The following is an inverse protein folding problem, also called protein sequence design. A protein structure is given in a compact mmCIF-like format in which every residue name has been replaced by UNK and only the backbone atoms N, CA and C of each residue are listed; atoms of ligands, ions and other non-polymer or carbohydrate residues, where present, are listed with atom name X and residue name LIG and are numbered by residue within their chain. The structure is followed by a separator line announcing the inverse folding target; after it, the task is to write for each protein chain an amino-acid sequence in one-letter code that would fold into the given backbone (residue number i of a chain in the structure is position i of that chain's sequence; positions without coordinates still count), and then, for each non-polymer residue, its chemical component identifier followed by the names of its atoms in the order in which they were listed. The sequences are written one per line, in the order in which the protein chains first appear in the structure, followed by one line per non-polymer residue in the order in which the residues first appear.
data_IF_915310410121
#
_entry.id   IF_915310410121
#
_cell.length_a   1.000
_cell.length_b   1.000
_cell.length_c   1.000
_cell.angle_alpha   90.00
_cell.angle_beta   90.00
_cell.angle_gamma   90.00
#
_symmetry.space_group_name_H-M   'P 1'
#
loop_
_entity.id
_entity.type
_entity.pdbx_description
1 polymer ?
#
# COMPACT_ATOMS: atom_id res chain seq x y z
N UNK A 1 -39.45 -6.48 -40.72
CA UNK A 1 -38.72 -6.37 -41.09
C UNK A 1 -38.31 -6.90 -42.46
N UNK A 2 -37.00 -7.58 -42.30
CA UNK A 2 -35.86 -8.20 -42.77
C UNK A 2 -37.19 -8.94 -43.88
N UNK A 3 -38.17 -9.33 -43.64
CA UNK A 3 -38.76 -10.65 -44.65
C UNK A 3 -40.13 -9.81 -45.19
N UNK A 4 -39.87 -8.57 -45.33
CA UNK A 4 -41.04 -7.23 -45.57
C UNK A 4 -40.99 -7.54 -47.33
N UNK A 5 -41.47 -6.88 -48.22
CA UNK A 5 -41.53 -7.71 -49.34
C UNK A 5 -41.25 -5.92 -49.76
N UNK A 6 -40.48 -5.47 -51.03
CA UNK A 6 -40.22 -3.92 -51.64
C UNK A 6 -41.70 -3.55 -52.70
N UNK A 7 -42.42 -3.10 -51.84
CA UNK A 7 -43.07 -2.62 -53.54
C UNK A 7 -42.92 -2.42 -54.63
N UNK A 8 -41.85 -1.90 -55.09
CA UNK A 8 -41.12 -1.20 -56.40
C UNK A 8 -40.48 -2.36 -56.72
N UNK A 9 -40.15 -3.56 -56.21
CA UNK A 9 -39.26 -5.00 -56.77
C UNK A 9 -39.66 -6.04 -56.55
N UNK A 10 -40.91 -5.96 -55.88
CA UNK A 10 -41.33 -7.52 -55.23
C UNK A 10 -40.42 -8.30 -54.60
N UNK A 11 -39.60 -7.78 -54.02
CA UNK A 11 -38.36 -9.31 -53.60
C UNK A 11 -38.52 -8.61 -51.88
N UNK A 12 -37.96 -9.41 -51.20
CA UNK A 12 -37.60 -9.31 -49.60
C UNK A 12 -36.78 -8.44 -49.55
N UNK A 13 -36.67 -7.48 -48.25
CA UNK A 13 -35.50 -6.49 -48.38
C UNK A 13 -34.21 -6.97 -47.89
N UNK A 14 -34.10 -8.08 -46.67
CA UNK A 14 -33.35 -9.24 -46.67
C UNK A 14 -32.55 -8.35 -45.59
N UNK A 15 -32.15 -8.66 -44.55
CA UNK A 15 -31.13 -8.91 -43.15
C UNK A 15 -29.78 -7.91 -43.62
N UNK A 16 -29.21 -7.88 -44.57
CA UNK A 16 -28.13 -7.32 -44.73
C UNK A 16 -28.71 -5.90 -45.21
N UNK A 17 -29.61 -5.40 -45.38
CA UNK A 17 -29.74 -4.26 -46.19
C UNK A 17 -30.52 -3.28 -44.78
N UNK A 18 -31.44 -4.09 -44.36
CA UNK A 18 -32.03 -3.62 -43.14
C UNK A 18 -30.96 -3.44 -41.94
N UNK A 19 -30.17 -4.17 -42.03
CA UNK A 19 -29.16 -3.95 -40.74
C UNK A 19 -28.95 -2.69 -41.36
N UNK A 20 -28.12 -2.32 -42.87
CA UNK A 20 -27.07 -1.49 -42.78
C UNK A 20 -28.06 0.30 -42.83
N UNK A 21 -29.13 0.30 -43.07
CA UNK A 21 -30.10 1.38 -42.95
C UNK A 21 -29.93 1.44 -41.45
N UNK A 22 -30.59 0.88 -40.31
CA UNK A 22 -30.25 0.61 -38.77
C UNK A 22 -29.04 0.87 -38.55
N UNK A 23 -28.06 1.01 -38.99
CA UNK A 23 -26.95 0.96 -38.43
C UNK A 23 -26.61 -0.14 -36.98
N UNK A 24 -27.17 -1.60 -37.26
CA UNK A 24 -27.59 -2.67 -36.40
C UNK A 24 -26.55 -3.91 -36.86
N UNK A 25 -25.73 -4.22 -36.48
CA UNK A 25 -24.86 -5.58 -36.98
C UNK A 25 -25.68 -6.83 -37.13
N UNK A 26 -25.39 -7.81 -38.69
CA UNK A 26 -26.07 -8.82 -38.30
C UNK A 26 -25.73 -9.60 -37.05
N UNK A 27 -24.51 -9.57 -36.22
CA UNK A 27 -24.81 -10.32 -35.28
C UNK A 27 -25.39 -9.74 -33.90
N UNK A 28 -25.72 -8.50 -33.75
CA UNK A 28 -26.60 -8.43 -33.14
C UNK A 28 -28.21 -9.17 -33.37
N UNK A 29 -28.54 -8.76 -34.56
CA UNK A 29 -29.86 -9.45 -34.70
C UNK A 29 -30.02 -10.81 -34.36
N UNK A 30 -29.18 -11.60 -34.95
CA UNK A 30 -28.84 -13.22 -34.57
C UNK A 30 -28.70 -13.35 -33.27
N UNK A 31 -27.97 -12.95 -32.51
CA UNK A 31 -28.32 -12.63 -30.99
C UNK A 31 -29.34 -12.87 -30.11
N UNK A 32 -30.59 -11.30 -30.72
CA UNK A 32 -31.75 -11.50 -30.55
C UNK A 32 -32.91 -12.23 -31.03
N UNK A 33 -32.49 -13.13 -32.01
CA UNK A 33 -33.00 -14.09 -32.56
C UNK A 33 -33.15 -15.75 -32.34
N UNK A 34 -32.32 -15.76 -31.50
CA UNK A 34 -31.97 -16.84 -30.97
C UNK A 34 -32.68 -17.18 -29.55
N UNK A 35 -33.20 -18.02 -29.37
CA UNK A 35 -34.18 -18.42 -28.15
C UNK A 35 -33.30 -18.37 -26.98
N UNK A 36 -33.75 -17.62 -26.25
CA UNK A 36 -32.69 -17.52 -24.88
C UNK A 36 -32.80 -19.11 -23.88
N UNK A 37 -32.09 -19.73 -24.80
CA UNK A 37 -31.76 -21.08 -24.08
C UNK A 37 -30.61 -20.80 -22.93
N UNK A 38 -31.11 -20.99 -21.82
CA UNK A 38 -30.52 -20.32 -20.53
C UNK A 38 -29.29 -21.62 -20.28
N UNK A 39 -28.59 -21.55 -21.13
CA UNK A 39 -27.48 -22.22 -20.75
C UNK A 39 -26.86 -21.07 -19.72
N UNK A 40 -26.77 -22.00 -19.08
CA UNK A 40 -25.91 -21.50 -17.32
C UNK A 40 -25.05 -20.44 -17.88
N UNK A 41 -24.57 -19.14 -17.62
CA UNK A 41 -23.65 -18.31 -18.38
C UNK A 41 -22.20 -18.81 -18.04
N UNK A 42 -21.31 -19.50 -18.41
CA UNK A 42 -20.02 -19.90 -18.29
C UNK A 42 -19.62 -18.84 -18.18
N UNK A 43 -18.88 -18.67 -16.75
CA UNK A 43 -18.12 -17.29 -16.06
C UNK A 43 -17.35 -17.40 -16.91
N UNK A 44 -16.93 -15.74 -17.47
CA UNK A 44 -15.93 -15.77 -18.40
C UNK A 44 -14.12 -15.98 -17.19
N UNK A 45 -13.41 -16.73 -17.95
CA UNK A 45 -11.97 -17.29 -16.86
C UNK A 45 -12.20 -18.41 -16.35
N UNK A 46 -10.24 -18.71 -16.11
CA UNK A 46 -10.78 -20.26 -15.98
C UNK A 46 -10.79 -20.71 -14.50
N UNK A 47 -12.16 -21.74 -14.56
CA UNK A 47 -12.40 -21.85 -13.35
C UNK A 47 -10.63 -22.71 -12.50
N UNK A 48 -10.42 -22.19 -11.67
CA UNK A 48 -9.20 -22.50 -10.54
C UNK A 48 -9.64 -24.34 -10.33
N UNK A 49 -8.44 -25.19 -9.92
CA UNK A 49 -8.74 -26.17 -9.71
C UNK A 49 -9.34 -26.13 -8.05
N UNK A 50 -9.68 -25.20 -7.39
CA UNK A 50 -10.26 -24.93 -6.12
C UNK A 50 -11.95 -24.73 -6.14
N UNK A 51 -12.61 -25.78 -5.77
CA UNK A 51 -14.26 -25.00 -5.24
C UNK A 51 -13.88 -23.61 -4.10
N UNK A 52 -15.47 -22.70 -4.67
CA UNK A 52 -15.56 -21.08 -4.43
C UNK A 52 -15.20 -22.06 -3.04
N UNK A 53 -15.73 -22.35 -2.29
CA UNK A 53 -16.16 -22.65 -0.52
C UNK A 53 -15.20 -23.24 -0.33
N UNK A 54 -13.92 -23.85 -0.88
CA UNK A 54 -12.61 -24.02 -0.66
C UNK A 54 -11.64 -23.43 -0.17
N UNK A 55 -12.00 -22.17 -1.25
CA UNK A 55 -11.21 -21.05 -1.57
C UNK A 55 -11.61 -20.00 -0.83
N UNK A 56 -12.84 -19.91 -0.09
CA UNK A 56 -13.42 -18.85 0.96
C UNK A 56 -12.92 -19.40 2.12
N UNK A 57 -12.89 -20.29 2.74
CA UNK A 57 -12.31 -21.40 3.76
C UNK A 57 -10.30 -21.00 4.00
N UNK A 58 -9.76 -21.08 2.52
CA UNK A 58 -8.38 -20.74 2.37
C UNK A 58 -8.34 -19.51 2.80
N UNK A 59 -9.01 -18.23 2.06
CA UNK A 59 -9.40 -16.87 1.98
C UNK A 59 -9.44 -16.62 4.24
N UNK A 60 -10.39 -17.27 4.61
CA UNK A 60 -10.46 -17.09 5.73
C UNK A 60 -9.32 -17.43 6.88
N UNK A 61 -8.34 -18.49 6.49
CA UNK A 61 -7.10 -18.86 7.07
C UNK A 61 -6.12 -18.14 6.85
N UNK A 62 -5.76 -17.53 5.60
CA UNK A 62 -4.90 -15.97 5.71
C UNK A 62 -5.52 -14.94 6.33
N UNK A 63 -6.54 -14.82 6.46
CA UNK A 63 -7.07 -13.68 7.39
C UNK A 63 -7.01 -13.73 8.64
N UNK A 64 -6.88 -14.77 9.19
CA UNK A 64 -6.82 -15.63 11.02
C UNK A 64 -5.38 -15.16 11.09
N UNK A 65 -4.54 -16.05 10.35
CA UNK A 65 -2.98 -15.66 10.56
C UNK A 65 -2.74 -14.24 10.01
N UNK A 66 -3.03 -13.41 9.85
CA UNK A 66 -2.36 -12.49 9.61
C UNK A 66 -2.14 -11.44 10.53
N UNK A 67 -1.02 -11.39 10.66
CA UNK A 67 -0.74 -9.92 12.08
C UNK A 67 -1.99 -8.68 11.94
N UNK A 68 -1.99 -8.32 10.83
CA UNK A 68 -2.34 -7.27 10.18
C UNK A 68 -4.31 -7.46 10.17
N UNK A 69 -5.21 -6.05 10.63
CA UNK A 69 -6.16 -5.75 10.18
C UNK A 69 -6.30 -4.93 8.82
N UNK A 70 -7.59 -5.70 7.86
CA UNK A 70 -8.15 -5.20 6.98
C UNK A 70 -7.08 -5.40 5.65
N UNK A 71 -6.52 -6.18 5.58
CA UNK A 71 -5.85 -6.75 4.10
C UNK A 71 -6.61 -6.83 2.78
N UNK A 72 -6.39 -5.98 2.06
CA UNK A 72 -6.98 -5.84 0.65
C UNK A 72 -7.10 -6.79 0.21
N UNK A 73 -7.64 -7.49 -0.49
CA UNK A 73 -7.87 -8.68 -1.95
C UNK A 73 -7.12 -8.85 -2.41
N UNK A 74 -6.36 -7.67 -2.87
CA UNK A 74 -4.71 -7.76 -3.39
C UNK A 74 -3.69 -8.84 -2.67
N UNK A 75 -3.44 -8.34 -1.95
CA UNK A 75 -2.66 -8.62 -0.69
C UNK A 75 -2.71 -10.31 -0.22
N UNK A 76 -4.48 -10.44 0.07
CA UNK A 76 -4.95 -11.86 0.35
C UNK A 76 -4.63 -13.02 -1.11
N UNK A 77 -4.75 -12.57 -2.34
CA UNK A 77 -4.17 -12.80 -3.43
C UNK A 77 -2.98 -13.44 -3.83
N UNK A 78 -2.45 -12.63 -3.02
CA UNK A 78 -0.77 -12.46 -2.88
C UNK A 78 -0.56 -13.75 -1.91
N UNK A 79 -0.91 -13.82 -0.55
CA UNK A 79 -0.85 -15.00 0.37
C UNK A 79 -0.92 -15.85 -0.22
N UNK A 80 -2.25 -16.26 -0.82
CA UNK A 80 -2.71 -17.66 -1.08
C UNK A 80 -1.74 -17.96 -2.09
N UNK A 81 -1.32 -17.06 -3.13
CA UNK A 81 -0.33 -17.77 -4.12
C UNK A 81 0.94 -18.29 -3.08
N UNK A 82 1.21 -17.77 -2.17
CA UNK A 82 2.57 -17.87 -1.42
C UNK A 82 2.13 -19.52 -0.81
N UNK A 83 0.97 -20.17 -0.65
CA UNK A 83 0.50 -21.05 0.00
C UNK A 83 0.00 -22.00 -0.73
N UNK A 84 0.83 -21.69 -2.09
CA UNK A 84 0.55 -22.89 -3.23
C UNK A 84 -0.98 -22.49 -4.46
N UNK A 85 -1.93 -21.70 -3.53
CA UNK A 85 -3.16 -21.53 -4.06
C UNK A 85 -3.37 -20.66 -5.32
N UNK A 86 -2.95 -21.14 -6.60
CA UNK A 86 -3.17 -20.61 -7.91
C UNK A 86 -4.91 -20.04 -7.91
N UNK A 87 -5.34 -18.65 -7.97
CA UNK A 87 -6.41 -17.85 -8.56
C UNK A 87 -6.38 -16.85 -9.11
N UNK A 88 -7.08 -16.18 -9.42
CA UNK A 88 -7.38 -14.83 -10.10
C UNK A 88 -7.91 -13.85 -8.81
N UNK A 89 -7.08 -12.56 -8.94
CA UNK A 89 -7.47 -11.29 -8.09
C UNK A 89 -8.79 -11.46 -8.39
N UNK A 90 -9.57 -11.39 -9.34
CA UNK A 90 -10.80 -10.82 -9.94
C UNK A 90 -12.07 -11.64 -9.09
N UNK A 91 -11.27 -13.03 -8.81
CA UNK A 91 -11.89 -14.12 -8.04
C UNK A 91 -11.99 -14.23 -6.42
N UNK A 92 -10.97 -13.38 -6.13
CA UNK A 92 -10.43 -13.24 -4.70
C UNK A 92 -11.50 -12.07 -3.98
N UNK A 93 -11.69 -10.39 -5.16
CA UNK A 93 -12.59 -9.87 -4.95
C UNK A 93 -13.92 -9.85 -5.00
N UNK A 94 -14.11 -11.08 -5.99
CA UNK A 94 -15.58 -11.43 -6.25
C UNK A 94 -15.76 -12.12 -4.59
N UNK A 95 -15.26 -13.46 -3.98
CA UNK A 95 -15.37 -13.99 -2.86
C UNK A 95 -15.38 -13.23 -1.65
N UNK A 96 -14.64 -12.10 -1.38
CA UNK A 96 -14.36 -11.59 -0.55
C UNK A 96 -15.25 -10.59 -0.02
N UNK A 97 -15.83 -10.04 -1.43
CA UNK A 97 -17.58 -9.46 -1.30
C UNK A 97 -18.73 -10.02 -0.73
N UNK A 98 -18.92 -11.02 -1.71
CA UNK A 98 -19.79 -11.90 -1.07
C UNK A 98 -20.16 -12.41 0.33
N UNK A 99 -18.76 -12.71 0.77
CA UNK A 99 -18.76 -13.12 2.32
C UNK A 99 -18.82 -12.50 3.50
N UNK A 100 -18.59 -10.76 2.46
CA UNK A 100 -17.90 -9.48 3.48
C UNK A 100 -17.12 -9.93 4.34
N UNK A 101 -15.68 -10.47 3.53
CA UNK A 101 -14.36 -10.24 3.92
C UNK A 101 -13.55 -8.97 3.61
N UNK A 102 -14.17 -8.46 2.97
CA UNK A 102 -13.17 -7.59 2.76
C UNK A 102 -12.87 -6.22 3.65
N UNK A 103 -11.79 -5.96 3.55
CA UNK A 103 -11.00 -4.57 4.64
C UNK A 103 -12.06 -3.62 4.71
N UNK A 104 -12.04 -2.82 5.67
CA UNK A 104 -13.02 -1.27 6.08
C UNK A 104 -12.71 -0.72 5.36
N UNK A 105 -13.85 0.23 4.69
CA UNK A 105 -14.23 0.94 3.78
C UNK A 105 -13.45 1.80 4.43
N UNK A 106 -12.10 2.50 3.14
CA UNK A 106 -12.02 3.99 3.35
C UNK A 106 -12.39 5.07 3.25
N UNK A 107 -13.29 5.90 3.88
CA UNK A 107 -13.69 7.23 3.81
C UNK A 107 -12.72 8.09 3.24
N UNK A 108 -12.71 7.96 2.04
CA UNK A 108 -11.86 8.99 1.14
C UNK A 108 -12.03 10.49 1.11
N UNK A 109 -11.22 11.59 0.87
CA UNK A 109 -11.66 12.96 0.72
C UNK A 109 -11.73 13.08 -0.49
N UNK A 110 -12.94 13.47 -0.94
CA UNK A 110 -12.71 13.71 -2.85
C UNK A 110 -11.35 14.39 -3.04
N UNK A 111 -10.89 13.56 -4.16
CA UNK A 111 -9.66 14.15 -4.92
C UNK A 111 -9.60 15.09 -5.74
N UNK A 112 -9.43 16.62 -5.32
CA UNK A 112 -9.27 17.73 -6.51
C UNK A 112 -8.16 16.93 -7.96
N UNK A 113 -7.99 17.83 -8.77
CA UNK A 113 -6.85 17.44 -9.92
C UNK A 113 -5.62 17.55 -9.17
N UNK A 114 -5.28 16.59 -9.44
CA UNK A 114 -3.68 15.89 -9.16
C UNK A 114 -2.92 17.41 -9.68
N UNK A 115 -2.22 17.75 -8.66
CA UNK A 115 -1.20 18.40 -9.13
C UNK A 115 -0.13 18.15 -9.38
N UNK A 116 0.50 16.62 -8.87
CA UNK A 116 1.70 15.93 -8.83
C UNK A 116 1.82 15.16 -9.59
N UNK A 117 2.28 13.70 -10.19
CA UNK A 117 3.22 12.52 -10.57
C UNK A 117 2.84 11.29 -9.01
N UNK A 118 2.78 11.77 -7.90
CA UNK A 118 2.51 10.89 -6.99
C UNK A 118 3.49 11.15 -5.82
N UNK A 119 3.55 9.95 -4.91
CA UNK A 119 5.14 9.80 -4.30
C UNK A 119 6.71 9.64 -4.29
N UNK A 120 7.59 10.28 -4.03
CA UNK A 120 8.94 10.12 -3.99
C UNK A 120 9.41 9.21 -4.24
N UNK A 121 9.66 8.57 -5.10
CA UNK A 121 10.36 6.93 -4.38
C UNK A 121 12.16 6.98 -5.31
N UNK A 122 12.47 6.21 -4.63
CA UNK A 122 14.12 6.37 -4.94
C UNK A 122 14.18 4.83 -5.12
N UNK A 123 15.34 4.62 -6.25
CA UNK A 123 15.24 3.45 -6.55
C UNK A 123 16.73 2.79 -5.99
N UNK A 124 17.25 3.19 -4.55
CA UNK A 124 18.24 2.02 -4.18
C UNK A 124 18.01 2.61 -2.70
N UNK A 125 18.01 1.73 -1.95
CA UNK A 125 17.82 1.97 -0.34
C UNK A 125 18.96 2.83 0.39
N UNK A 126 18.66 4.08 1.46
CA UNK A 126 19.52 4.78 2.25
C UNK A 126 20.27 6.08 1.18
N UNK A 127 18.98 6.49 -0.33
CA UNK A 127 19.37 7.64 -0.39
C UNK A 127 18.34 8.63 -0.27
N UNK A 128 17.35 8.05 0.48
CA UNK A 128 16.30 9.14 1.23
C UNK A 128 15.65 8.24 2.36
N UNK A 129 15.49 9.03 3.12
CA UNK A 129 14.54 8.95 4.65
C UNK A 129 13.44 9.91 4.81
N UNK A 130 12.42 9.26 5.22
CA UNK A 130 11.53 10.25 5.68
C UNK A 130 10.95 10.22 6.94
N UNK A 131 10.99 11.02 7.91
CA UNK A 131 10.52 10.92 9.40
C UNK A 131 9.34 12.35 9.33
N UNK A 132 8.48 11.65 10.36
CA UNK A 132 7.23 12.18 10.67
C UNK A 132 7.06 12.24 11.97
N UNK A 133 5.96 13.06 12.25
CA UNK A 133 5.36 12.88 13.70
C UNK A 133 3.62 12.26 13.93
N UNK A 134 3.61 11.77 14.89
CA UNK A 134 1.86 11.61 14.90
C UNK A 134 1.90 11.11 16.67
N UNK A 135 0.22 10.77 16.82
CA UNK A 135 0.49 10.97 18.89
C UNK A 135 -1.18 9.74 18.93
N UNK A 136 -0.82 9.42 20.14
CA UNK A 136 -1.77 8.71 20.33
C UNK A 136 -1.93 8.78 22.32
N UNK A 137 -3.17 8.56 22.62
CA UNK A 137 -3.52 8.76 24.47
C UNK A 137 -2.83 7.27 24.98
N UNK A 138 -2.56 7.60 26.06
CA UNK A 138 -1.99 6.64 26.83
C UNK A 138 -2.89 7.10 28.72
N UNK A 139 -2.68 6.43 28.91
CA UNK A 139 -2.83 6.39 30.70
C UNK A 139 -2.45 7.10 31.52
N UNK A 140 -1.10 7.67 30.92
CA UNK A 140 -0.35 9.01 31.40
C UNK A 140 -0.55 10.10 30.40
N UNK A 141 -1.39 10.16 29.58
CA UNK A 141 -1.34 11.27 29.02
C UNK A 141 -1.32 11.38 27.33
N UNK A 142 -1.42 12.11 26.34
CA UNK A 142 -0.83 12.17 25.46
C UNK A 142 0.56 11.62 24.98
N UNK A 143 1.12 10.98 23.83
CA UNK A 143 2.25 10.78 23.65
C UNK A 143 2.34 10.92 22.65
N UNK A 144 3.55 11.70 22.05
CA UNK A 144 4.69 11.93 21.03
C UNK A 144 4.97 10.66 19.76
N UNK A 145 4.55 10.43 18.75
CA UNK A 145 5.50 9.15 18.03
C UNK A 145 5.95 9.47 17.01
N UNK A 146 7.41 9.54 16.91
CA UNK A 146 8.47 9.91 16.03
C UNK A 146 8.64 8.74 15.01
N UNK A 147 9.07 8.21 13.41
CA UNK A 147 9.14 7.17 12.78
C UNK A 147 10.46 7.70 12.03
N UNK A 148 10.78 6.87 11.40
CA UNK A 148 11.96 7.11 10.36
C UNK A 148 11.65 5.70 8.98
N UNK A 149 11.51 5.93 7.65
CA UNK A 149 11.07 5.32 6.89
C UNK A 149 11.88 5.44 5.54
N UNK A 150 12.13 4.54 5.03
CA UNK A 150 12.93 4.25 4.06
C UNK A 150 11.82 4.49 2.96
N UNK A 151 12.45 5.47 1.96
CA UNK A 151 11.48 5.84 0.64
C UNK A 151 11.30 4.80 -0.49
N UNK A 152 13.04 4.05 -0.28
CA UNK A 152 12.76 2.92 -1.10
C UNK A 152 11.82 1.59 -1.03
N UNK A 153 12.63 0.89 0.49
CA UNK A 153 12.12 -0.30 0.51
C UNK A 153 10.82 0.11 1.31
N UNK A 154 10.25 1.00 2.15
CA UNK A 154 9.34 1.26 2.84
C UNK A 154 9.84 0.62 4.50
N UNK A 155 11.04 0.78 4.49
CA UNK A 155 11.31 -0.07 5.95
C UNK A 155 11.07 1.12 7.14
N UNK A 156 10.57 0.62 7.88
CA UNK A 156 10.50 1.45 9.31
C UNK A 156 11.86 1.50 10.39
N UNK A 157 12.68 2.35 10.00
CA UNK A 157 14.36 2.08 10.49
C UNK A 157 14.36 2.21 11.57
N UNK A 158 13.42 3.64 12.08
CA UNK A 158 13.37 4.08 13.61
C UNK A 158 12.03 4.42 14.25
N UNK A 159 11.82 3.88 15.82
CA UNK A 159 10.85 4.53 15.49
C UNK A 159 10.73 5.00 17.26
N UNK A 160 10.04 5.75 17.82
CA UNK A 160 10.38 6.78 19.24
C UNK A 160 8.87 7.22 19.54
N UNK A 161 8.66 6.68 21.39
CA UNK A 161 7.90 7.30 21.32
C UNK A 161 8.20 8.21 22.75
N UNK A 162 7.03 9.67 23.02
CA UNK A 162 7.72 10.07 23.97
C UNK A 162 6.29 10.81 24.86
N UNK A 163 6.47 11.11 26.12
CA UNK A 163 5.58 12.53 26.48
C UNK A 163 5.67 14.15 25.51
N UNK A 164 7.08 14.29 24.94
CA UNK A 164 6.62 15.39 24.33
C UNK A 164 7.06 15.55 23.08
N UNK A 165 7.05 16.26 22.08
CA UNK A 165 7.39 16.19 20.97
C UNK A 165 8.15 17.47 20.40
N UNK A 166 9.36 17.10 21.43
CA UNK A 166 10.86 17.72 21.27
C UNK A 166 12.20 17.35 19.80
N UNK A 167 12.53 18.83 20.10
CA UNK A 167 13.74 18.32 18.48
C UNK A 167 14.50 17.07 18.69
N UNK A 168 14.63 16.66 20.21
CA UNK A 168 15.37 15.68 20.89
C UNK A 168 14.82 14.24 20.32
N UNK A 169 13.55 14.70 20.78
CA UNK A 169 12.59 13.03 20.68
C UNK A 169 12.54 13.08 19.00
N UNK A 170 12.83 13.73 18.03
CA UNK A 170 12.37 13.87 17.03
C UNK A 170 13.78 13.19 16.29
N UNK A 171 14.88 13.05 16.75
CA UNK A 171 16.38 12.47 16.77
C UNK A 171 16.19 10.93 16.82
N UNK A 172 15.99 11.10 18.37
CA UNK A 172 15.76 9.20 18.71
C UNK A 172 15.47 8.23 17.23
N UNK A 173 14.57 8.08 16.67
CA UNK A 173 14.02 7.13 15.99
C UNK A 173 15.15 7.38 14.59
N UNK A 174 15.96 8.94 13.93
CA UNK A 174 17.17 8.56 13.04
C UNK A 174 18.67 8.65 13.61
N UNK A 175 18.90 8.51 14.71
CA UNK A 175 19.84 7.91 15.60
C UNK A 175 19.71 6.05 15.34
N UNK A 176 18.30 5.83 16.17
CA UNK A 176 18.16 4.30 15.94
C UNK A 176 18.56 3.92 14.01
N UNK A 177 18.18 4.68 13.44
CA UNK A 177 18.50 3.93 12.27
C UNK A 177 19.67 4.24 11.56
N UNK A 178 20.44 5.29 11.93
CA UNK A 178 22.07 5.62 11.46
C UNK A 178 22.36 4.48 12.22
N UNK A 179 22.26 4.03 13.54
CA UNK A 179 23.17 2.79 13.78
C UNK A 179 22.47 1.45 13.51
N UNK A 180 21.63 1.53 13.15
CA UNK A 180 20.94 0.14 12.21
C UNK A 180 21.76 -0.10 10.73
N UNK A 181 21.63 0.95 10.34
CA UNK A 181 21.74 0.76 8.92
C UNK A 181 23.46 1.12 8.81
N UNK A 182 23.96 2.13 9.05
CA UNK A 182 25.96 2.16 9.12
C UNK A 182 26.46 1.62 10.20
N UNK A 183 26.19 1.04 11.08
CA UNK A 183 26.66 0.39 12.43
C UNK A 183 27.24 1.32 13.72
N UNK A 184 27.18 2.78 12.98
CA UNK A 184 28.03 3.33 14.34
C UNK A 184 27.18 4.97 13.86
N UNK A 185 27.28 5.97 15.29
CA UNK A 185 27.01 7.10 15.33
C UNK A 185 28.32 7.98 15.02
N UNK A 186 28.79 8.49 13.99
CA UNK A 186 29.98 9.08 13.73
C UNK A 186 29.27 10.13 13.11
N UNK A 187 30.37 11.09 12.52
CA UNK A 187 30.92 12.94 11.87
C UNK A 187 30.53 11.79 10.07
N UNK A 188 29.68 11.84 9.56
CA UNK A 188 29.64 12.51 7.98
C UNK A 188 29.22 10.63 7.54
N UNK A 189 28.68 10.03 8.60
CA UNK A 189 29.07 8.49 8.33
C UNK A 189 27.41 7.94 7.53
N UNK A 190 26.59 8.69 7.36
CA UNK A 190 25.61 8.90 6.52
C UNK A 190 25.40 9.45 5.20
N UNK A 191 27.07 9.99 4.91
CA UNK A 191 27.16 10.75 4.09
C UNK A 191 26.27 10.64 2.52
N UNK A 192 25.68 11.62 1.51
CA UNK A 192 24.74 11.21 0.32
C UNK A 192 23.53 10.59 0.87
N UNK A 193 22.88 10.49 2.25
CA UNK A 193 21.64 10.27 2.48
C UNK A 193 20.86 11.89 2.50
N UNK A 194 19.76 11.89 2.21
CA UNK A 194 18.71 12.94 2.48
C UNK A 194 17.32 12.23 3.33
N UNK A 195 17.21 13.60 4.65
CA UNK A 195 16.16 13.12 5.45
C UNK A 195 14.98 13.92 5.05
N UNK A 196 13.71 13.67 4.22
CA UNK A 196 12.39 13.90 4.45
C UNK A 196 11.65 14.16 5.32
N UNK A 197 11.24 15.77 5.88
CA UNK A 197 10.36 16.20 6.83
C UNK A 197 9.27 17.31 6.34
N UNK A 198 8.78 17.08 7.15
CA UNK A 198 7.59 18.42 7.35
C UNK A 198 8.26 19.48 8.19
N UNK A 199 7.46 20.89 7.62
CA UNK A 199 7.84 22.65 8.42
C UNK A 199 7.31 22.03 10.24
N UNK A 200 7.47 21.05 10.98
CA UNK A 200 7.46 21.17 12.45
C UNK A 200 8.43 21.39 12.61
N UNK A 201 7.85 22.60 14.00
CA UNK A 201 9.25 23.06 14.84
C UNK A 201 10.40 22.17 15.67
N UNK A 202 9.90 20.85 15.53
CA UNK A 202 10.76 20.05 16.04
C UNK A 202 12.14 19.44 14.94
N UNK A 203 11.77 19.99 13.77
CA UNK A 203 12.26 18.94 12.50
C UNK A 203 13.24 20.57 11.96
N UNK A 204 12.59 21.89 12.42
CA UNK A 204 13.66 22.66 11.73
C UNK A 204 14.55 23.67 13.08
N UNK A 205 14.10 22.91 13.77
CA UNK A 205 14.92 23.48 15.06
C UNK A 205 16.84 23.08 14.70
N UNK A 206 17.74 24.39 15.24
CA UNK A 206 18.86 24.33 15.08
C UNK A 206 19.92 23.12 16.04
N UNK A 207 19.76 22.55 16.58
CA UNK A 207 20.08 21.38 17.10
C UNK A 207 19.85 20.17 16.29
N UNK A 208 18.42 19.99 15.98
CA UNK A 208 18.14 19.20 14.64
C UNK A 208 18.69 18.87 13.64
N UNK A 209 18.73 20.18 12.95
CA UNK A 209 20.04 21.00 11.58
C UNK A 209 21.25 20.19 11.86
N UNK A 210 21.69 20.81 12.92
CA UNK A 210 23.41 20.54 13.18
C UNK A 210 23.10 19.12 13.32
N UNK A 211 22.47 18.36 14.18
CA UNK A 211 22.64 16.84 14.26
C UNK A 211 22.62 15.82 13.05
N UNK A 212 22.06 16.03 12.18
CA UNK A 212 21.90 15.75 10.83
C UNK A 212 22.61 16.31 9.36
N UNK A 213 23.53 17.61 10.08
CA UNK A 213 24.90 17.89 9.24
C UNK A 213 25.58 17.29 9.71
N UNK A 214 26.03 17.16 10.98
CA UNK A 214 27.26 15.93 11.94
C UNK A 214 27.01 14.82 11.23
N UNK A 215 25.63 14.04 10.86
CA UNK A 215 26.12 12.58 10.53
C UNK A 215 25.94 12.73 8.67
N UNK A 216 26.35 14.17 8.34
CA UNK A 216 26.33 13.77 6.78
C UNK A 216 24.69 13.68 5.94
N UNK A 217 23.90 14.16 6.55
CA UNK A 217 22.57 14.00 6.21
C UNK A 217 22.03 15.10 5.71
N UNK A 218 21.52 14.78 4.45
CA UNK A 218 21.24 16.25 3.62
C UNK A 218 19.79 16.88 4.19
N UNK A 219 19.27 17.81 4.64
CA UNK A 219 17.67 18.12 5.09
C UNK A 219 17.49 18.41 4.01
N UNK A 220 15.72 17.89 3.63
CA UNK A 220 15.42 17.98 2.80
C UNK A 220 13.89 18.34 2.87
N UNK A 221 13.72 19.30 3.27
CA UNK A 221 11.75 19.71 3.91
C UNK A 221 10.93 19.39 2.98
N UNK A 222 10.17 19.13 3.13
CA UNK A 222 8.92 18.85 1.88
C UNK A 222 7.80 20.07 1.19
N UNK A 223 7.92 20.83 0.08
CA UNK A 223 7.59 21.94 -0.31
C UNK A 223 6.10 22.25 0.57
N UNK A 224 6.05 23.53 0.93
CA UNK A 224 4.91 23.79 1.58
C UNK A 224 3.38 23.75 0.50
N UNK A 225 2.54 22.97 1.28
CA UNK A 225 1.37 22.61 0.46
C UNK A 225 1.39 21.65 -0.34
N UNK A 226 2.59 20.63 -0.68
CA UNK A 226 3.17 19.79 -1.58
C UNK A 226 2.92 18.44 -0.27
N UNK A 227 1.87 17.73 -0.06
CA UNK A 227 2.07 16.49 1.35
C UNK A 227 2.53 15.27 0.55
N UNK A 228 2.56 15.26 -0.66
CA UNK A 228 2.82 13.65 -1.53
C UNK A 228 4.36 13.40 -1.44
N UNK A 229 5.19 14.44 -0.99
CA UNK A 229 6.64 14.45 -0.81
C UNK A 229 6.61 13.21 0.42
N UNK A 230 5.98 12.98 1.33
CA UNK A 230 6.46 12.75 2.62
C UNK A 230 5.07 11.13 2.61
N UNK A 231 4.59 10.94 1.35
CA UNK A 231 3.66 10.07 1.43
C UNK A 231 4.13 8.57 1.35
N UNK A 232 5.82 8.22 1.76
CA UNK A 232 5.87 6.78 2.38
C UNK A 232 5.69 6.90 3.80
N UNK A 233 5.96 7.67 4.72
CA UNK A 233 5.75 7.83 6.12
C UNK A 233 4.25 8.00 6.47
N UNK A 234 3.45 8.64 5.71
CA UNK A 234 2.04 8.97 5.72
C UNK A 234 1.73 7.42 5.49
N UNK A 235 1.82 6.86 4.81
CA UNK A 235 1.43 5.33 4.66
C UNK A 235 1.50 4.83 5.33
N UNK A 236 2.93 4.61 6.05
CA UNK A 236 3.29 3.62 6.92
C UNK A 236 2.52 4.12 8.53
N UNK A 237 2.48 5.72 9.08
CA UNK A 237 2.20 6.07 9.71
C UNK A 237 0.20 5.63 9.85
N UNK A 238 -0.44 5.74 8.42
CA UNK A 238 -1.78 5.00 8.70
C UNK A 238 -1.71 3.57 9.10
N UNK A 239 -0.81 2.85 8.49
CA UNK A 239 -0.77 1.22 8.36
C UNK A 239 -0.50 1.34 10.38
N UNK A 240 0.07 2.06 10.71
CA UNK A 240 0.54 1.87 12.20
C UNK A 240 -0.50 2.01 13.12
N UNK A 241 -1.63 3.31 12.80
CA UNK A 241 -2.56 3.81 13.12
C UNK A 241 -3.86 2.96 13.17
N UNK A 242 -4.23 2.21 11.77
CA UNK A 242 -5.20 0.97 11.79
C UNK A 242 -4.95 -0.12 12.54
N UNK A 243 -3.82 -0.43 12.41
CA UNK A 243 -3.28 -1.95 13.28
C UNK A 243 -2.50 -2.03 14.63
N UNK A 244 -2.50 -0.71 14.79
CA UNK A 244 -2.18 -0.72 16.75
C UNK A 244 -2.47 -0.13 17.22
N UNK A 245 -2.33 1.81 16.95
CA UNK A 245 -2.86 2.68 17.48
C UNK A 245 -4.51 2.95 17.94
N UNK A 246 -5.28 2.70 16.87
CA UNK A 246 -6.46 2.55 17.03
C UNK A 246 -7.21 1.55 17.58
N UNK A 247 -6.61 0.18 17.56
CA UNK A 247 -7.03 -1.10 17.98
C UNK A 247 -6.21 -1.18 19.42
N UNK A 248 -5.61 -1.13 19.89
CA UNK A 248 -5.22 -1.02 21.63
C UNK A 248 -5.32 -0.33 22.20
N UNK A 249 -5.15 0.03 23.30
CA UNK A 249 -5.04 1.49 24.48
C UNK A 249 -3.38 0.73 25.28
N UNK A 250 -2.76 1.71 25.51
CA UNK A 250 -2.00 1.67 26.17
C UNK A 250 -2.18 2.60 27.85
N UNK A 251 -1.22 1.71 29.04
CA UNK A 251 -1.65 2.13 30.34
C UNK A 251 -0.21 3.38 30.32
N UNK A 252 0.96 2.99 29.65
CA UNK A 252 2.64 3.42 29.98
C UNK A 252 2.90 4.44 28.52
N UNK A 253 3.40 5.22 28.67
CA UNK A 253 4.39 4.98 27.24
C UNK A 253 5.50 4.45 27.41
N UNK A 254 5.89 3.48 28.17
CA UNK A 254 6.77 2.40 27.90
C UNK A 254 5.85 0.98 27.48
N UNK A 255 5.09 0.90 27.59
CA UNK A 255 4.37 -0.07 27.21
C UNK A 255 4.02 0.01 25.61
N UNK A 256 3.56 1.32 25.50
CA UNK A 256 3.25 1.99 24.18
C UNK A 256 5.11 1.87 22.65
N UNK A 257 6.05 2.26 23.49
CA UNK A 257 7.16 1.63 23.51
C UNK A 257 7.61 0.44 22.74
N UNK A 258 7.25 -0.48 23.71
CA UNK A 258 7.38 -1.77 23.60
C UNK A 258 6.68 -2.22 22.47
N UNK A 259 5.85 -2.04 22.03
CA UNK A 259 4.59 -2.56 21.47
C UNK A 259 4.81 -1.88 19.87
N UNK A 260 5.62 -0.49 19.78
CA UNK A 260 5.79 0.04 18.71
C UNK A 260 7.04 -0.55 18.34
N UNK A 261 7.92 -0.84 18.69
CA UNK A 261 8.98 -1.65 18.42
C UNK A 261 8.27 -3.29 17.57
N UNK A 262 7.46 -3.05 18.62
CA UNK A 262 7.10 -5.31 18.05
C UNK A 262 6.58 -4.99 16.94
N UNK A 263 5.37 -3.70 16.51
CA UNK A 263 4.83 -3.29 15.16
C UNK A 263 5.77 -3.10 14.16
N UNK A 264 6.86 -2.49 14.25
CA UNK A 264 7.91 -2.22 13.49
C UNK A 264 9.02 -3.26 12.96
N UNK A 265 8.69 -4.52 13.89
CA UNK A 265 9.59 -5.96 13.24
C UNK A 265 8.63 -6.58 12.86
N UNK A 266 7.56 -6.98 12.99
CA UNK A 266 6.02 -7.31 12.58
C UNK A 266 5.84 -7.07 11.26
N UNK A 267 5.78 -5.50 11.01
CA UNK A 267 5.90 -4.85 9.79
C UNK A 267 6.88 -5.12 8.55
N UNK A 268 7.96 -4.54 9.32
CA UNK A 268 9.24 -4.84 8.02
C UNK A 268 9.48 -6.40 7.74
N UNK A 269 8.91 -7.29 8.70
CA UNK A 269 9.24 -9.00 8.34
C UNK A 269 7.95 -9.67 7.36
N UNK A 270 6.73 -9.05 7.68
CA UNK A 270 5.54 -9.39 7.33
C UNK A 270 4.18 -8.30 6.68
N UNK A 271 4.70 -7.66 6.29
CA UNK A 271 3.72 -6.62 5.38
C UNK A 271 4.51 -6.78 4.07
N UNK A 272 3.12 -7.12 3.06
CA UNK A 272 3.82 -7.40 1.78
C UNK A 272 3.38 -6.40 1.15
N UNK A 273 4.15 -5.18 0.35
CA UNK A 273 3.93 -4.06 -0.59
C UNK A 273 3.98 -4.41 -2.18
N UNK A 274 2.99 -4.46 -3.09
CA UNK A 274 2.34 -4.90 -3.76
C UNK A 274 3.10 -4.06 -4.78
N UNK A 275 4.04 -2.69 -5.25
CA UNK A 275 5.24 -2.10 -5.87
C UNK A 275 6.55 -2.87 -5.99
N UNK A 276 6.57 -4.10 -4.85
CA UNK A 276 7.61 -4.47 -4.93
C UNK A 276 7.61 -5.99 -5.04
N UNK A 277 6.39 -6.22 -6.04
CA UNK A 277 6.20 -7.42 -6.10
C UNK A 277 5.31 -8.21 -4.96
N UNK A 278 4.65 -7.71 -4.20
CA UNK A 278 4.37 -8.35 -2.84
C UNK A 278 5.51 -9.08 -1.94
N UNK A 279 6.92 -8.15 -1.94
CA UNK A 279 8.14 -8.62 -1.25
C UNK A 279 8.06 -7.75 0.24
N UNK A 280 8.67 -8.13 0.93
CA UNK A 280 8.66 -7.52 2.43
C UNK A 280 9.71 -6.00 2.47
N UNK A 281 9.42 -5.29 3.39
CA UNK A 281 10.31 -4.09 3.54
C UNK A 281 11.60 -5.15 3.67
N UNK A 282 12.33 -5.78 4.75
CA UNK A 282 13.05 -5.90 5.17
C UNK A 282 13.65 -7.21 3.40
N UNK A 283 13.06 -7.68 3.08
CA UNK A 283 13.22 -8.33 1.25
C UNK A 283 13.84 -7.53 0.84
N UNK A 284 13.39 -6.42 0.63
CA UNK A 284 13.56 -5.21 -0.53
C UNK A 284 14.65 -4.90 -0.13
N UNK A 285 15.03 -4.81 1.01
CA UNK A 285 16.38 -4.39 1.73
C UNK A 285 17.66 -5.23 1.31
N UNK A 286 17.57 -6.21 2.32
CA UNK A 286 18.31 -7.01 1.84
C UNK A 286 18.42 -7.42 0.63
N UNK A 287 17.67 -7.71 -0.55
CA UNK A 287 17.89 -7.65 -2.12
C UNK A 287 19.22 -6.56 -2.62
N UNK A 288 18.61 -5.63 -2.07
CA UNK A 288 19.56 -4.33 -2.74
C UNK A 288 20.61 -4.59 -1.91
N UNK A 289 21.17 -4.37 -0.93
CA UNK A 289 22.31 -4.89 -0.26
C UNK A 289 23.20 -5.63 -0.80
N UNK A 290 22.40 -7.14 -0.89
CA UNK A 290 23.18 -8.40 -1.30
C UNK A 290 23.38 -7.57 -3.22
N UNK A 291 22.88 -6.96 -3.84
CA UNK A 291 23.33 -6.74 -4.99
C UNK A 291 24.37 -5.67 -5.09
N UNK A 292 24.18 -4.27 -3.97
CA UNK A 292 25.73 -3.47 -4.14
C UNK A 292 26.82 -4.10 -3.95
N UNK A 293 26.98 -5.36 -2.80
CA UNK A 293 27.78 -6.08 -2.83
C UNK A 293 28.41 -6.94 -3.38
N UNK A 294 27.68 -7.38 -4.24
CA UNK A 294 28.15 -8.29 -5.95
C UNK A 294 28.73 -7.40 -7.04
N UNK A 295 28.36 -6.18 -6.74
CA UNK A 295 28.82 -4.98 -7.69
C UNK A 295 30.03 -4.24 -6.96
N UNK A 296 29.98 -4.63 -6.18
CA UNK A 296 31.25 -4.13 -5.53
C UNK A 296 32.85 -4.91 -5.68
#
# INVERSE_FOLDING_TARGET
MSGMVSPSTNRPYGLLRVTRVWGTSRAAVYRHRRPDVSRPRRRPGPVGPMPDEALVEAIRGVLAASPFHGEGYRKLWARLRFAGIRTSKRRVLRLTREHRLQAPGRVGRPRGPKAHDGTIRTEQVDVMWGTDLTSTMTGQGQAAIFVTVDHCSTECLGIHASPQATRFEALEPIRQSVRACFGAFAEDIASGLELRHDHGSQFVADDFQAELAFLGIASSPAFVREPEGNGCVERFIRTLKENLLWVRRFDTIEELRQALHAFKDTYNRTWIVERHGYRTPTQVRAEQLGTLATAA
#
